data_IF_978120248525
#
_entry.id   IF_978120248525
#
_cell.length_a   1.000
_cell.length_b   1.000
_cell.length_c   1.000
_cell.angle_alpha   90.00
_cell.angle_beta   90.00
_cell.angle_gamma   90.00
#
_symmetry.space_group_name_H-M   'P 1'
#
loop_
_entity.id
_entity.type
_entity.pdbx_description
1 polymer ?
#
# COMPACT_ATOMS: atom_id res chain seq x y z
N UNK A 1 10.77 -34.33 -11.14
CA UNK A 1 9.66 -35.09 -11.66
C UNK A 1 8.20 -34.88 -10.94
N UNK A 2 7.97 -34.32 -9.27
CA UNK A 2 6.69 -34.20 -8.81
C UNK A 2 6.48 -32.85 -9.67
N UNK A 3 7.03 -32.03 -10.12
CA UNK A 3 6.88 -30.24 -10.82
C UNK A 3 6.08 -30.78 -11.41
N UNK A 4 6.20 -31.77 -12.88
CA UNK A 4 5.60 -31.79 -14.27
C UNK A 4 4.19 -32.72 -13.59
N UNK A 5 4.14 -33.02 -13.03
CA UNK A 5 2.62 -33.80 -12.37
C UNK A 5 1.93 -33.13 -11.90
N UNK A 6 2.29 -32.35 -10.86
CA UNK A 6 1.48 -31.00 -10.26
C UNK A 6 1.21 -29.71 -11.39
N UNK A 7 2.08 -29.80 -12.91
CA UNK A 7 1.86 -28.56 -13.42
C UNK A 7 0.33 -29.44 -14.62
N UNK A 8 0.48 -30.60 -14.44
CA UNK A 8 -0.35 -31.54 -15.29
C UNK A 8 -1.88 -31.38 -14.81
N UNK A 9 -1.92 -31.29 -13.14
CA UNK A 9 -3.05 -31.48 -12.77
C UNK A 9 -3.45 -30.26 -12.25
N UNK A 10 -2.72 -29.37 -12.00
CA UNK A 10 -2.72 -27.59 -11.64
C UNK A 10 -2.66 -26.98 -11.90
N UNK A 11 -3.29 -25.78 -13.43
CA UNK A 11 -2.95 -25.20 -13.76
C UNK A 11 -2.68 -23.74 -13.29
N UNK A 12 -2.16 -24.08 -12.23
CA UNK A 12 -1.24 -22.69 -11.05
C UNK A 12 0.05 -22.79 -10.72
N UNK A 13 0.59 -21.63 -10.84
CA UNK A 13 2.26 -21.61 -10.72
C UNK A 13 2.93 -21.98 -9.68
N UNK A 14 3.85 -23.00 -9.17
CA UNK A 14 3.96 -23.58 -8.14
C UNK A 14 4.20 -22.66 -6.96
N UNK A 15 4.99 -21.34 -7.21
CA UNK A 15 5.19 -20.15 -6.23
C UNK A 15 3.99 -20.24 -5.29
N UNK A 16 3.05 -20.08 -5.97
CA UNK A 16 2.01 -19.97 -4.49
C UNK A 16 1.81 -20.90 -3.45
N UNK A 17 2.34 -22.36 -3.50
CA UNK A 17 2.41 -23.32 -2.56
C UNK A 17 4.23 -23.52 -1.41
N UNK A 18 4.73 -22.69 -1.94
CA UNK A 18 6.23 -22.72 -1.73
C UNK A 18 6.02 -21.90 -0.11
N UNK A 19 4.66 -20.32 -0.59
CA UNK A 19 4.74 -19.58 0.87
C UNK A 19 3.33 -19.13 1.11
N UNK A 20 2.65 -20.51 0.73
CA UNK A 20 1.20 -20.61 1.30
C UNK A 20 1.09 -21.86 2.67
N UNK A 21 0.89 -21.51 3.87
CA UNK A 21 0.17 -22.07 5.24
C UNK A 21 -1.04 -22.77 4.56
N UNK A 22 -1.34 -24.26 4.86
CA UNK A 22 -2.26 -25.21 5.24
C UNK A 22 -2.90 -25.09 6.27
N UNK A 23 -3.98 -24.76 6.22
CA UNK A 23 -4.83 -24.31 7.24
C UNK A 23 -5.92 -25.40 6.91
N UNK A 24 -6.85 -25.77 7.96
CA UNK A 24 -8.01 -26.58 7.95
C UNK A 24 -8.96 -25.61 8.36
N UNK A 25 -9.84 -25.86 8.10
CA UNK A 25 -11.23 -24.93 8.42
C UNK A 25 -12.24 -25.93 9.13
N UNK A 26 -12.30 -26.11 10.57
CA UNK A 26 -13.11 -27.03 11.28
C UNK A 26 -14.16 -26.37 11.75
N UNK A 27 -14.92 -25.68 10.97
CA UNK A 27 -15.95 -25.18 11.29
C UNK A 27 -17.27 -26.22 11.53
N UNK A 28 -17.10 -27.40 10.81
CA UNK A 28 -18.23 -28.36 11.04
C UNK A 28 -17.47 -29.34 12.02
N UNK A 29 -16.90 -29.63 13.29
CA UNK A 29 -16.33 -29.91 13.92
C UNK A 29 -15.75 -31.55 14.06
N UNK A 30 -15.01 -31.54 14.84
CA UNK A 30 -14.53 -33.28 15.39
C UNK A 30 -15.22 -33.97 15.28
N UNK A 31 -16.56 -33.69 16.00
CA UNK A 31 -17.78 -34.31 16.47
C UNK A 31 -18.70 -35.14 14.71
N UNK A 32 -18.70 -34.66 13.37
CA UNK A 32 -18.89 -34.60 12.29
C UNK A 32 -17.73 -35.49 11.63
N UNK A 33 -17.31 -35.30 11.81
CA UNK A 33 -15.90 -36.66 11.25
C UNK A 33 -15.77 -37.96 12.17
N UNK A 34 -15.73 -37.72 13.42
CA UNK A 34 -16.09 -38.84 14.36
C UNK A 34 -17.41 -39.62 13.75
N UNK A 35 -18.70 -39.31 13.75
CA UNK A 35 -19.78 -39.71 13.50
C UNK A 35 -19.73 -40.42 12.47
N UNK A 36 -19.28 -39.74 11.01
CA UNK A 36 -18.46 -40.28 9.49
C UNK A 36 -18.04 -41.69 9.89
N UNK A 37 -16.80 -41.46 10.53
CA UNK A 37 -15.76 -42.66 10.71
C UNK A 37 -16.35 -43.92 11.45
N UNK A 38 -17.15 -43.27 12.73
CA UNK A 38 -18.12 -44.65 13.22
C UNK A 38 -19.12 -45.17 12.25
N UNK A 39 -19.82 -44.03 11.72
CA UNK A 39 -21.38 -45.26 10.94
C UNK A 39 -20.30 -45.56 9.60
N UNK A 40 -19.07 -45.28 8.84
CA UNK A 40 -18.56 -46.16 8.12
C UNK A 40 -18.04 -47.21 8.66
N UNK A 41 -17.41 -47.58 9.52
CA UNK A 41 -16.93 -48.39 10.46
C UNK A 41 -18.29 -49.64 10.82
N UNK A 42 -19.25 -48.71 11.23
CA UNK A 42 -20.46 -49.69 11.27
C UNK A 42 -21.14 -50.45 10.44
N UNK A 43 -21.10 -49.68 9.06
CA UNK A 43 -21.52 -50.33 7.89
C UNK A 43 -20.83 -51.12 7.17
N UNK A 44 -18.73 -51.18 7.45
CA UNK A 44 -18.63 -52.34 6.93
C UNK A 44 -18.32 -53.78 7.69
N UNK A 45 -18.27 -53.54 9.18
CA UNK A 45 -18.70 -54.68 9.87
C UNK A 45 -20.52 -55.48 9.60
N UNK A 46 -21.40 -54.34 9.18
CA UNK A 46 -22.92 -55.20 8.84
C UNK A 46 -22.02 -55.87 7.44
N UNK A 47 -21.40 -55.34 6.88
CA UNK A 47 -21.52 -55.61 5.18
C UNK A 47 -20.81 -57.36 5.33
N UNK A 48 -19.37 -56.60 6.30
CA UNK A 48 -18.70 -58.42 6.03
C UNK A 48 -19.27 -59.30 6.46
N UNK A 49 -20.34 -59.17 7.80
CA UNK A 49 -20.80 -59.99 8.59
C UNK A 49 -22.24 -60.85 7.98
N UNK A 50 -22.45 -60.33 6.78
CA UNK A 50 -23.52 -60.82 5.88
C UNK A 50 -23.11 -61.02 4.45
N UNK A 51 -21.25 -61.13 4.39
CA UNK A 51 -21.08 -61.68 2.47
C UNK A 51 -20.07 -63.00 2.76
N UNK A 52 -20.83 -64.55 2.98
CA UNK A 52 -19.76 -65.31 3.09
C UNK A 52 -19.22 -65.99 1.96
N UNK A 53 -19.85 -65.51 0.66
CA UNK A 53 -19.38 -66.06 -0.27
C UNK A 53 -18.76 -65.49 -1.55
N UNK A 54 -17.60 -64.20 -1.10
CA UNK A 54 -16.74 -64.12 -2.11
C UNK A 54 -15.47 -64.28 -1.75
N UNK A 55 -14.39 -64.08 -2.85
CA UNK A 55 -13.35 -64.38 -3.08
C UNK A 55 -12.12 -63.84 -2.20
N UNK A 56 -11.29 -63.92 -1.69
CA UNK A 56 -10.66 -63.29 -0.62
C UNK A 56 -9.80 -62.11 -1.62
N UNK A 57 -9.53 -62.02 -2.76
CA UNK A 57 -9.28 -61.25 -3.62
C UNK A 57 -9.74 -59.65 -3.30
N UNK A 58 -11.34 -60.31 -4.31
CA UNK A 58 -12.16 -59.45 -4.65
C UNK A 58 -12.86 -58.80 -2.99
N UNK A 59 -12.79 -59.55 -1.71
CA UNK A 59 -12.78 -59.05 -0.69
C UNK A 59 -11.68 -57.17 0.02
N UNK A 60 -10.56 -57.75 -0.23
CA UNK A 60 -9.96 -56.49 -0.67
C UNK A 60 -10.01 -55.79 -1.39
N UNK A 61 -10.25 -55.83 -2.57
CA UNK A 61 -10.38 -54.53 -3.70
C UNK A 61 -11.81 -53.73 -3.62
N UNK A 62 -13.01 -54.74 -2.59
CA UNK A 62 -13.88 -53.98 -2.07
C UNK A 62 -13.50 -52.73 -1.12
N UNK A 63 -12.77 -53.48 0.00
CA UNK A 63 -12.11 -52.87 1.09
C UNK A 63 -11.66 -51.44 0.32
N UNK A 64 -10.16 -52.05 -0.31
CA UNK A 64 -9.50 -51.00 -0.53
C UNK A 64 -10.45 -49.74 -1.47
N UNK A 65 -11.33 -50.16 -2.39
CA UNK A 65 -12.34 -48.96 -3.22
C UNK A 65 -12.56 -48.03 -1.99
N UNK A 66 -13.53 -48.94 -0.75
CA UNK A 66 -14.00 -48.25 0.44
C UNK A 66 -13.45 -47.17 0.81
N UNK A 67 -12.21 -47.96 1.25
CA UNK A 67 -11.32 -46.73 2.17
C UNK A 67 -10.45 -45.27 1.33
N UNK A 68 -10.67 -46.14 0.25
CA UNK A 68 -10.09 -44.76 -0.60
C UNK A 68 -11.09 -43.42 -0.65
N UNK A 69 -12.56 -44.27 -1.16
CA UNK A 69 -13.94 -42.95 -1.23
C UNK A 69 -13.83 -42.59 0.61
N UNK A 70 -13.85 -42.96 1.55
CA UNK A 70 -13.84 -42.58 2.68
C UNK A 70 -12.50 -41.65 3.04
N UNK A 71 -11.53 -41.69 2.71
CA UNK A 71 -10.49 -41.05 2.83
C UNK A 71 -10.41 -39.57 1.98
N UNK A 72 -11.26 -39.44 0.44
CA UNK A 72 -11.59 -38.70 -0.60
C UNK A 72 -12.71 -37.65 0.53
N UNK A 73 -13.92 -38.91 0.62
CA UNK A 73 -14.90 -37.67 1.30
C UNK A 73 -14.42 -37.16 2.61
N UNK A 74 -13.87 -37.71 3.48
CA UNK A 74 -13.04 -36.72 4.77
C UNK A 74 -12.42 -35.80 4.17
N UNK A 75 -11.32 -35.81 3.57
CA UNK A 75 -10.39 -34.66 2.61
C UNK A 75 -11.05 -33.75 2.27
N UNK A 76 -12.47 -33.77 1.64
CA UNK A 76 -13.68 -32.78 1.42
C UNK A 76 -13.80 -31.92 2.57
N UNK A 77 -14.23 -32.60 3.63
CA UNK A 77 -14.81 -32.28 4.81
C UNK A 77 -14.14 -31.67 6.07
N UNK A 78 -12.88 -32.15 5.58
CA UNK A 78 -11.81 -30.94 6.60
C UNK A 78 -11.33 -30.22 5.79
N UNK A 79 -11.98 -29.57 4.30
CA UNK A 79 -12.04 -28.03 3.67
C UNK A 79 -10.48 -27.56 3.61
N UNK A 80 -9.58 -28.58 3.28
CA UNK A 80 -8.09 -27.95 3.30
C UNK A 80 -8.15 -26.43 2.72
N UNK A 81 -7.56 -25.45 2.96
CA UNK A 81 -7.93 -23.93 2.57
C UNK A 81 -6.53 -23.78 2.62
N UNK A 82 -5.81 -23.34 1.56
CA UNK A 82 -4.52 -22.31 1.83
C UNK A 82 -4.52 -21.12 1.58
N UNK A 83 -3.77 -20.47 2.57
CA UNK A 83 -3.87 -19.40 3.33
C UNK A 83 -2.68 -18.76 2.36
N UNK A 84 -2.64 -18.03 1.38
CA UNK A 84 -1.92 -17.41 0.35
C UNK A 84 -1.59 -15.80 1.20
N UNK A 85 -0.96 -15.73 2.20
CA UNK A 85 -0.55 -14.19 2.79
C UNK A 85 0.41 -13.38 2.25
N UNK A 86 -0.31 -12.63 0.89
CA UNK A 86 0.62 -12.08 0.32
C UNK A 86 0.50 -10.71 0.91
N UNK A 87 1.77 -10.27 1.54
CA UNK A 87 1.80 -8.63 2.18
C UNK A 87 2.03 -8.09 0.45
N UNK A 88 1.18 -7.41 0.26
CA UNK A 88 1.45 -6.80 -0.41
C UNK A 88 1.80 -5.40 0.40
N UNK A 89 3.11 -4.81 -0.29
CA UNK A 89 3.52 -3.47 0.64
C UNK A 89 2.30 -2.84 -0.01
N UNK A 90 1.59 -2.40 0.84
CA UNK A 90 0.98 -0.66 1.39
C UNK A 90 1.79 -0.10 1.07
N UNK A 91 2.20 0.82 -0.31
CA UNK A 91 3.48 1.61 -0.28
C UNK A 91 2.48 2.93 0.02
N UNK A 92 2.73 3.50 1.30
CA UNK A 92 2.68 4.57 1.87
C UNK A 92 2.55 5.68 0.98
N UNK A 93 1.71 6.76 0.92
CA UNK A 93 1.41 7.99 0.05
C UNK A 93 2.47 8.56 0.85
N UNK A 94 3.50 8.70 0.26
CA UNK A 94 4.11 9.96 0.44
C UNK A 94 3.64 11.32 -0.02
N UNK A 95 3.11 12.54 0.47
CA UNK A 95 2.75 13.76 -0.64
C UNK A 95 3.86 14.47 -0.52
N UNK A 96 4.19 15.18 -1.71
CA UNK A 96 4.90 16.25 -2.28
C UNK A 96 4.74 17.89 -2.37
N UNK A 97 4.45 18.52 -1.79
CA UNK A 97 4.02 19.89 -2.38
C UNK A 97 5.45 20.72 -2.66
N UNK A 98 4.91 21.32 -3.48
CA UNK A 98 6.07 22.22 -4.43
C UNK A 98 5.34 23.72 -4.23
N UNK A 99 6.44 24.58 -4.36
CA UNK A 99 5.48 25.99 -4.03
C UNK A 99 5.82 25.90 -5.42
N UNK A 100 4.65 26.84 -5.68
CA UNK A 100 4.07 27.51 -6.69
C UNK A 100 4.28 28.99 -7.14
N UNK A 101 4.91 29.47 -5.89
CA UNK A 101 4.83 30.93 -6.00
C UNK A 101 5.61 31.69 -7.15
N UNK A 102 5.09 33.46 -6.98
CA UNK A 102 6.34 33.90 -7.79
C UNK A 102 7.61 34.35 -7.06
N UNK A 103 7.57 33.51 -5.83
CA UNK A 103 8.96 34.06 -4.90
C UNK A 103 10.01 32.99 -5.09
N UNK A 104 9.56 31.98 -5.65
CA UNK A 104 10.33 30.90 -6.35
C UNK A 104 11.49 31.43 -7.37
N UNK A 105 11.05 32.31 -7.82
CA UNK A 105 11.44 33.38 -9.25
C UNK A 105 12.77 34.00 -9.01
N UNK A 106 13.28 33.93 -7.63
CA UNK A 106 14.09 34.79 -6.86
C UNK A 106 15.70 34.00 -6.84
N UNK A 107 16.45 34.82 -7.45
CA UNK A 107 17.88 33.99 -7.93
C UNK A 107 18.93 34.64 -6.58
N UNK A 108 18.80 33.67 -5.21
CA UNK A 108 19.63 33.92 -4.20
C UNK A 108 20.88 32.59 -4.07
N UNK A 109 20.53 32.06 -4.77
CA UNK A 109 22.09 30.53 -4.38
C UNK A 109 22.62 30.36 -5.86
N UNK A 110 24.31 30.81 -5.92
CA UNK A 110 24.75 30.54 -6.67
C UNK A 110 24.09 31.19 -8.58
N UNK A 111 23.32 32.21 -8.16
CA UNK A 111 23.16 32.60 -9.01
C UNK A 111 21.75 31.80 -9.76
N UNK A 112 21.34 30.72 -9.55
CA UNK A 112 20.10 30.11 -9.59
C UNK A 112 18.68 30.29 -8.93
N UNK A 113 18.34 30.43 -9.94
CA UNK A 113 16.73 30.32 -9.31
C UNK A 113 16.31 29.17 -8.22
N UNK A 114 15.05 29.79 -7.05
CA UNK A 114 14.79 28.77 -6.66
C UNK A 114 13.87 27.75 -7.08
N UNK A 115 13.08 27.82 -8.39
CA UNK A 115 12.69 27.31 -8.91
C UNK A 115 13.19 26.75 -9.96
N UNK A 116 14.62 25.91 -10.12
CA UNK A 116 15.69 25.74 -10.78
C UNK A 116 15.59 24.45 -9.71
N UNK A 117 15.76 24.56 -8.21
CA UNK A 117 15.99 23.69 -7.54
C UNK A 117 15.07 22.71 -7.24
N UNK A 118 14.06 23.47 -7.31
CA UNK A 118 12.35 22.57 -7.04
C UNK A 118 12.50 21.87 -8.70
N UNK A 119 12.69 22.48 -9.87
CA UNK A 119 12.68 21.41 -10.93
C UNK A 119 13.55 20.07 -11.31
N UNK A 120 14.82 20.63 -10.69
CA UNK A 120 15.83 19.52 -10.92
C UNK A 120 15.71 18.35 -9.70
N UNK A 121 15.33 18.84 -8.41
CA UNK A 121 15.39 17.56 -7.21
C UNK A 121 13.92 17.39 -7.48
N UNK A 122 12.96 17.63 -7.59
CA UNK A 122 11.45 17.28 -7.33
C UNK A 122 10.59 17.05 -8.49
N UNK A 123 10.68 17.72 -9.42
CA UNK A 123 9.91 17.84 -10.63
C UNK A 123 10.05 16.28 -11.75
N UNK A 124 11.34 16.31 -11.51
CA UNK A 124 11.87 15.46 -12.47
C UNK A 124 12.17 14.04 -11.87
N UNK A 125 11.26 13.27 -12.34
CA UNK A 125 11.28 11.50 -12.19
C UNK A 125 12.37 11.10 -12.17
N UNK A 126 13.28 11.82 -12.89
CA UNK A 126 14.71 10.92 -12.79
C UNK A 126 15.90 11.40 -11.76
N UNK A 127 15.43 12.31 -10.82
CA UNK A 127 16.18 12.82 -9.54
C UNK A 127 16.67 11.57 -8.98
N UNK A 128 18.22 11.54 -8.14
CA UNK A 128 18.05 10.89 -6.99
C UNK A 128 16.99 10.94 -5.92
N UNK A 129 16.89 11.82 -5.67
CA UNK A 129 15.77 11.96 -4.17
C UNK A 129 14.04 11.64 -4.83
N UNK A 130 13.31 11.45 -5.67
CA UNK A 130 12.44 11.29 -6.19
C UNK A 130 12.38 9.94 -6.01
N UNK A 131 13.76 9.00 -7.49
CA UNK A 131 14.12 7.71 -7.45
C UNK A 131 13.72 6.99 -5.93
N UNK A 132 14.95 7.62 -5.05
CA UNK A 132 15.17 6.70 -3.31
C UNK A 132 13.65 6.76 -2.92
N UNK A 133 12.98 7.90 -2.81
CA UNK A 133 11.30 7.86 -1.96
C UNK A 133 10.34 6.90 -2.89
N UNK A 134 10.13 6.62 -4.22
CA UNK A 134 10.11 5.99 -5.07
C UNK A 134 10.14 4.67 -4.99
N UNK A 135 11.14 4.11 -4.34
CA UNK A 135 11.38 2.32 -3.99
C UNK A 135 10.39 2.32 -2.70
N UNK A 136 10.30 3.16 -2.23
CA UNK A 136 9.53 2.92 -0.19
C UNK A 136 8.50 3.16 -0.73
N UNK A 137 7.92 4.78 -1.58
CA UNK A 137 6.33 5.11 -1.50
C UNK A 137 5.67 5.26 -2.48
N UNK A 138 4.35 5.30 -2.59
CA UNK A 138 3.77 6.21 -3.61
C UNK A 138 3.83 7.67 -3.58
N UNK A 139 4.57 8.11 -4.32
CA UNK A 139 4.71 9.79 -4.42
C UNK A 139 3.47 10.32 -5.01
N UNK A 140 2.89 11.14 -4.43
CA UNK A 140 1.71 11.77 -5.07
C UNK A 140 2.40 13.84 -4.54
N UNK A 141 2.51 14.16 -5.72
CA UNK A 141 3.13 15.44 -6.23
C UNK A 141 2.06 16.52 -6.20
N UNK A 142 2.28 17.57 -5.31
CA UNK A 142 0.98 18.59 -5.36
C UNK A 142 2.01 19.96 -5.81
N UNK A 143 1.15 20.98 -6.59
CA UNK A 143 1.80 22.38 -6.63
C UNK A 143 1.09 23.05 -5.83
N UNK A 144 1.40 23.79 -5.23
CA UNK A 144 0.04 24.84 -4.01
C UNK A 144 1.23 26.64 -4.49
N UNK A 145 0.07 27.31 -4.18
CA UNK A 145 0.05 28.91 -3.90
C UNK A 145 -0.90 29.02 -2.91
N UNK A 146 -2.35 30.05 -3.12
CA UNK A 146 -2.85 29.81 -2.47
C UNK A 146 -3.64 28.79 -2.01
N UNK A 147 -3.79 27.37 -2.79
CA UNK A 147 -4.21 26.06 -2.66
C UNK A 147 -3.57 24.73 -2.93
N UNK A 148 -3.83 23.90 -2.88
CA UNK A 148 -2.86 22.87 -3.27
C UNK A 148 -3.65 22.29 -4.74
N UNK A 149 -3.16 21.77 -5.64
CA UNK A 149 -3.45 21.43 -6.89
C UNK A 149 -2.50 20.10 -6.92
N UNK A 150 -3.16 19.01 -7.72
CA UNK A 150 -2.84 17.67 -7.66
C UNK A 150 -1.79 17.91 -9.16
N UNK A 151 -0.67 17.48 -9.39
CA UNK A 151 0.34 17.46 -10.51
C UNK A 151 -0.13 16.04 -11.10
N UNK A 152 -0.58 15.91 -12.34
CA UNK A 152 -0.65 14.75 -13.31
C UNK A 152 0.45 14.66 -14.09
N UNK A 153 1.13 15.83 -14.44
CA UNK A 153 2.26 16.32 -15.67
C UNK A 153 3.48 16.89 -14.94
N UNK A 154 4.53 16.18 -15.50
CA UNK A 154 6.09 16.62 -15.20
C UNK A 154 6.05 18.14 -16.10
N UNK A 155 6.56 19.01 -15.61
CA UNK A 155 6.88 20.24 -16.23
C UNK A 155 5.59 21.43 -16.41
N UNK A 156 4.92 21.21 -15.11
CA UNK A 156 3.08 21.96 -15.07
C UNK A 156 3.72 22.78 -14.21
N UNK A 157 4.63 23.22 -13.30
CA UNK A 157 5.02 24.30 -12.28
C UNK A 157 5.00 25.39 -13.54
N UNK A 158 4.38 26.99 -12.94
CA UNK A 158 4.56 27.90 -13.45
C UNK A 158 5.38 29.00 -12.94
N UNK A 159 5.06 28.90 -12.08
CA UNK A 159 5.85 29.78 -10.43
C UNK A 159 5.29 30.87 -10.40
N UNK A 160 3.83 30.96 -10.95
CA UNK A 160 2.74 32.33 -11.21
C UNK A 160 2.49 32.94 -9.79
N UNK A 161 2.35 32.02 -8.93
CA UNK A 161 1.14 32.46 -7.81
C UNK A 161 1.66 33.81 -7.36
N UNK A 162 0.90 34.61 -6.88
CA UNK A 162 0.70 35.86 -6.19
C UNK A 162 0.91 35.42 -4.63
N UNK A 163 0.44 34.47 -4.17
CA UNK A 163 0.09 34.39 -2.90
C UNK A 163 0.77 32.84 -2.46
N UNK A 164 1.29 32.43 -1.01
CA UNK A 164 1.22 31.45 -0.39
C UNK A 164 0.46 30.60 0.39
N UNK A 165 -0.33 30.46 0.56
CA UNK A 165 -1.24 30.13 1.79
C UNK A 165 -0.75 28.66 2.24
N UNK A 166 0.51 28.08 2.77
CA UNK A 166 0.85 27.18 3.56
C UNK A 166 -0.41 26.34 4.29
N UNK A 167 -0.99 26.86 5.28
CA UNK A 167 -2.38 26.34 5.99
C UNK A 167 -3.19 25.43 4.84
N UNK A 168 -4.04 26.57 4.41
CA UNK A 168 -4.97 25.87 3.20
C UNK A 168 -4.28 25.01 2.21
N UNK A 169 -3.03 25.02 1.84
CA UNK A 169 -2.59 23.94 0.63
C UNK A 169 -2.08 22.54 1.74
N UNK A 170 -2.28 22.40 3.13
CA UNK A 170 -1.76 21.48 3.82
C UNK A 170 -3.28 20.85 3.78
N UNK A 171 -3.87 21.62 4.26
CA UNK A 171 -5.97 20.97 3.97
C UNK A 171 -6.24 20.43 3.08
N UNK A 172 -6.17 21.50 2.12
CA UNK A 172 -6.18 20.66 0.59
C UNK A 172 -5.56 19.20 0.61
N UNK A 173 -4.66 18.76 0.40
CA UNK A 173 -3.96 17.90 0.57
C UNK A 173 -4.22 16.74 1.32
N UNK A 174 -4.59 17.34 2.78
CA UNK A 174 -5.18 16.29 4.00
C UNK A 174 -6.70 15.71 3.43
N UNK A 175 -7.11 16.40 2.86
CA UNK A 175 -8.64 16.31 2.72
C UNK A 175 -8.48 15.47 1.04
N UNK A 176 -7.85 15.60 0.60
CA UNK A 176 -7.57 14.54 -0.98
C UNK A 176 -7.42 13.27 -0.71
N UNK A 177 -5.96 13.57 0.44
CA UNK A 177 -5.62 12.01 1.05
C UNK A 177 -6.45 11.25 1.84
N UNK A 178 -7.44 12.04 2.41
CA UNK A 178 -8.65 11.50 3.36
C UNK A 178 -8.83 9.72 2.78
N UNK A 179 -8.76 8.94 4.49
CA UNK A 179 -9.05 7.66 4.00
C UNK A 179 -7.83 6.54 3.07
N UNK A 180 -6.43 7.26 2.67
CA UNK A 180 -5.22 6.88 2.48
C UNK A 180 -4.71 6.47 3.47
N UNK A 181 -3.43 5.49 3.32
CA UNK A 181 -2.50 4.83 4.24
C UNK A 181 -1.45 6.56 3.55
N UNK A 182 -1.76 7.40 4.70
CA UNK A 182 -0.30 8.84 4.01
C UNK A 182 0.97 8.13 5.00
N UNK A 183 2.08 8.14 4.47
CA UNK A 183 3.12 8.24 5.46
C UNK A 183 3.97 9.38 5.90
N UNK A 184 3.47 10.28 5.15
CA UNK A 184 3.70 12.04 5.41
C UNK A 184 3.63 12.88 4.23
N UNK A 185 3.63 14.36 4.88
CA UNK A 185 3.58 15.23 3.37
C UNK A 185 5.27 15.80 3.64
N UNK A 186 6.24 16.26 2.88
CA UNK A 186 7.15 16.87 2.17
C UNK A 186 6.10 18.42 1.44
N UNK A 187 7.08 19.60 2.43
CA UNK A 187 6.36 20.60 2.25
C UNK A 187 7.89 21.46 1.93
N UNK A 188 8.09 21.43 0.77
CA UNK A 188 9.21 22.29 0.14
C UNK A 188 8.95 23.95 -0.74
N UNK A 189 8.96 24.61 0.21
CA UNK A 189 8.72 26.33 -0.07
C UNK A 189 9.81 27.15 0.13
N UNK A 190 10.04 28.42 0.40
CA UNK A 190 11.06 29.33 1.08
C UNK A 190 10.54 29.88 2.43
N UNK A 191 8.93 29.44 2.98
CA UNK A 191 8.02 29.40 3.98
C UNK A 191 7.81 30.91 4.14
N UNK A 192 8.23 31.65 3.37
CA UNK A 192 7.03 32.93 3.00
C UNK A 192 5.20 32.65 3.00
N UNK A 193 5.02 32.30 4.28
CA UNK A 193 3.47 31.90 3.98
C UNK A 193 2.65 33.45 4.05
N UNK A 194 1.33 33.94 3.40
CA UNK A 194 0.82 35.05 3.18
C UNK A 194 -0.38 34.57 3.85
N UNK A 195 -1.44 33.56 4.39
CA UNK A 195 -1.79 33.37 4.74
C UNK A 195 -2.22 33.53 5.99
N UNK A 196 -3.09 34.26 6.64
CA UNK A 196 -3.14 34.79 8.29
C UNK A 196 -3.62 33.27 8.68
N UNK A 197 -3.22 33.18 9.76
CA UNK A 197 -4.09 32.08 11.06
C UNK A 197 -4.51 31.09 10.87
N UNK A 198 -4.15 30.31 9.90
CA UNK A 198 -4.43 29.17 9.13
C UNK A 198 -3.38 28.00 9.66
N UNK A 199 -2.07 28.11 9.49
CA UNK A 199 -1.26 26.93 9.67
C UNK A 199 -0.98 26.66 10.81
N UNK A 200 -1.19 27.34 12.11
CA UNK A 200 -1.40 26.49 13.33
C UNK A 200 -2.61 25.24 13.67
N UNK A 201 -4.13 25.53 12.86
CA UNK A 201 -5.04 24.77 13.10
C UNK A 201 -5.16 23.74 12.06
N UNK A 202 -3.89 23.81 10.96
CA UNK A 202 -3.87 22.95 9.72
C UNK A 202 -2.58 21.80 10.55
N UNK A 203 -1.83 22.52 11.02
CA UNK A 203 -0.80 21.66 11.74
C UNK A 203 -1.14 21.00 12.65
N UNK A 204 -2.52 21.33 13.74
CA UNK A 204 -2.99 20.72 14.33
C UNK A 204 -3.69 19.23 14.09
N UNK A 205 -4.77 19.71 13.18
CA UNK A 205 -5.15 18.83 12.37
C UNK A 205 -4.47 17.80 11.68
N UNK A 206 -3.57 17.42 11.33
CA UNK A 206 -2.14 16.75 10.64
C UNK A 206 -1.85 15.94 11.55
N UNK A 207 -1.52 16.37 12.70
CA UNK A 207 -0.98 15.96 14.04
C UNK A 207 -2.10 14.69 15.17
N UNK A 208 -3.66 15.43 15.07
CA UNK A 208 -4.40 14.58 15.51
C UNK A 208 -4.43 12.99 14.80
N UNK A 209 -4.32 13.43 13.00
CA UNK A 209 -4.00 11.88 12.12
C UNK A 209 -2.79 11.31 12.35
N UNK A 210 -1.94 11.53 13.12
CA UNK A 210 -0.51 11.00 13.22
C UNK A 210 0.16 11.90 11.85
N UNK A 211 0.12 12.26 10.57
CA UNK A 211 0.14 12.34 9.34
C UNK A 211 1.43 13.67 9.72
N UNK A 212 2.81 13.46 9.90
CA UNK A 212 4.18 14.45 9.69
C UNK A 212 3.97 14.94 8.67
N UNK A 213 4.75 16.00 9.15
CA UNK A 213 4.53 17.50 8.01
C UNK A 213 6.88 17.42 7.77
N UNK A 214 7.70 17.35 6.94
CA UNK A 214 8.90 17.41 6.67
C UNK A 214 9.37 18.41 5.92
N UNK A 215 9.63 20.11 6.58
CA UNK A 215 9.86 20.93 5.31
C UNK A 215 11.11 21.02 5.11
N UNK A 216 11.22 21.91 3.61
CA UNK A 216 12.54 21.75 2.78
C UNK A 216 12.89 23.07 2.57
N UNK A 217 13.19 23.83 3.53
CA UNK A 217 13.35 25.09 3.19
C UNK A 217 14.32 25.55 1.89
N UNK A 218 13.72 26.20 0.66
CA UNK A 218 15.16 26.99 0.24
C UNK A 218 14.87 28.49 0.24
N UNK A 219 16.13 28.52 -0.36
CA UNK A 219 16.42 30.03 -0.28
C UNK A 219 17.73 30.32 1.18
N UNK A 220 18.45 31.88 1.40
CA UNK A 220 19.11 32.28 1.55
C UNK A 220 18.62 32.86 2.88
N UNK A 221 18.52 32.65 4.57
CA UNK A 221 18.08 33.22 5.84
C UNK A 221 19.03 34.92 5.90
N UNK A 222 20.18 35.27 4.93
CA UNK A 222 20.52 36.35 4.84
C UNK A 222 20.01 37.03 3.88
N UNK A 223 18.81 38.18 4.06
CA UNK A 223 18.44 39.55 3.24
C UNK A 223 19.46 39.93 2.64
N UNK A 224 19.37 39.96 1.42
CA UNK A 224 19.78 40.93 0.92
C UNK A 224 19.33 42.11 0.90
N UNK A 225 20.07 43.41 1.37
CA UNK A 225 19.77 44.58 1.53
C UNK A 225 18.78 45.27 0.95
N UNK A 226 17.45 45.00 1.74
CA UNK A 226 15.98 45.43 1.32
C UNK A 226 16.57 47.15 1.62
N UNK A 227 15.86 48.02 0.45
CA UNK A 227 15.73 49.44 0.89
C UNK A 227 14.35 49.35 1.44
N UNK A 228 13.98 49.57 2.36
CA UNK A 228 13.05 49.99 2.91
C UNK A 228 12.95 51.77 2.33
N UNK A 229 11.81 52.24 1.95
CA UNK A 229 11.78 53.56 1.89
C UNK A 229 10.44 53.98 3.34
N UNK A 230 11.15 54.48 4.50
CA UNK A 230 10.16 54.19 5.63
C UNK A 230 9.50 55.43 5.63
N UNK A 231 9.19 56.91 4.75
CA UNK A 231 8.79 57.69 4.16
C UNK A 231 9.09 58.46 2.95
N UNK A 232 7.85 59.16 2.43
CA UNK A 232 8.48 60.08 1.34
C UNK A 232 7.22 61.09 1.95
N UNK A 233 8.14 62.40 2.31
CA UNK A 233 7.48 63.94 2.74
C UNK A 233 7.06 64.35 1.24
#
# INVERSE_FOLDING_TARGET
>A
MVDNLFQFFFRYRPIVFEQGEFSFDFQAGIYVAVVLVATAIAVAVITYRQVTSCRFRDRIILLGLRTTILGILLLCLFGPVLIVRTALPQQNILAVLLDDSLSMKIADWDNQTRATFIRDKFESLDSSVVKDLSDRFLIRTFRFSSTAVRLETEGSLAFDGSQTHIGAALDAVRQELSGLPVAGIVLVSDGADTGIGELSDSALALNLENIPVFTVGIGQETATQDVQIDRVG
#
